data_IF_855618233305
#
_entry.id   IF_855618233305
#
_cell.length_a   1.000
_cell.length_b   1.000
_cell.length_c   1.000
_cell.angle_alpha   90.00
_cell.angle_beta   90.00
_cell.angle_gamma   90.00
#
_symmetry.space_group_name_H-M   'P 1'
#
loop_
_entity.id
_entity.type
_entity.pdbx_description
1 polymer ?
#
# COMPACT_ATOMS: atom_id res chain seq x y z
N UNK A 1 -9.75 -9.14 43.13
CA UNK A 1 -9.86 -8.87 41.17
C UNK A 1 -8.30 -9.52 40.55
N UNK A 2 -7.60 -8.90 41.21
CA UNK A 2 -5.88 -9.04 41.10
C UNK A 2 -5.61 -10.20 40.42
N UNK A 3 -6.00 -11.17 41.81
CA UNK A 3 -5.26 -12.30 41.79
C UNK A 3 -5.93 -13.31 40.88
N UNK A 4 -7.41 -13.26 40.64
CA UNK A 4 -7.86 -13.77 39.88
C UNK A 4 -7.32 -13.59 38.28
N UNK A 5 -7.61 -12.52 37.86
CA UNK A 5 -6.71 -11.82 36.84
C UNK A 5 -5.45 -12.55 36.39
N UNK A 6 -4.37 -13.09 37.38
CA UNK A 6 -3.25 -13.27 37.14
C UNK A 6 -2.87 -14.60 37.55
N UNK A 7 -3.88 -15.32 37.85
CA UNK A 7 -4.56 -17.03 37.51
C UNK A 7 -4.67 -17.60 36.29
N UNK A 8 -5.62 -16.99 35.87
CA UNK A 8 -6.20 -17.29 34.64
C UNK A 8 -4.59 -16.50 33.38
N UNK A 9 -4.12 -15.75 33.67
CA UNK A 9 -2.86 -15.54 32.93
C UNK A 9 -1.80 -16.94 33.03
N UNK A 10 -1.73 -16.79 34.34
CA UNK A 10 -0.79 -18.19 34.69
C UNK A 10 -1.14 -19.42 34.13
N UNK A 11 -2.13 -19.95 34.06
CA UNK A 11 -2.96 -20.63 33.33
C UNK A 11 -3.10 -20.55 31.70
N UNK A 12 -2.82 -19.66 30.83
CA UNK A 12 -2.91 -19.40 29.39
C UNK A 12 -1.86 -20.08 28.91
N UNK A 13 -0.68 -19.94 29.90
CA UNK A 13 0.48 -20.09 29.77
C UNK A 13 1.77 -21.40 30.05
N UNK A 14 0.76 -21.87 30.92
CA UNK A 14 0.86 -23.46 31.45
C UNK A 14 0.11 -24.46 30.62
N UNK A 15 -0.93 -24.04 30.23
CA UNK A 15 -1.46 -24.90 29.20
C UNK A 15 -1.11 -25.37 27.81
N UNK A 16 -0.25 -26.49 27.99
CA UNK A 16 0.09 -27.52 26.95
C UNK A 16 -0.79 -26.67 25.47
N UNK A 17 -2.25 -27.14 26.11
CA UNK A 17 -3.18 -26.55 24.98
C UNK A 17 -2.99 -25.24 24.27
N UNK A 18 -3.12 -23.94 24.76
CA UNK A 18 -3.10 -22.86 24.90
C UNK A 18 -1.43 -22.58 24.50
N UNK A 19 0.10 -23.22 24.83
CA UNK A 19 0.56 -22.44 24.66
C UNK A 19 0.77 -23.61 22.67
N UNK A 20 0.07 -23.93 22.53
CA UNK A 20 0.43 -24.64 20.93
C UNK A 20 -0.73 -23.57 19.94
N UNK A 21 -1.91 -22.83 20.52
CA UNK A 21 -2.50 -22.15 20.02
C UNK A 21 -1.97 -20.53 20.20
N UNK A 22 -0.87 -20.46 20.93
CA UNK A 22 -0.09 -19.46 20.63
C UNK A 22 0.75 -19.60 19.79
N UNK A 23 2.00 -20.89 19.66
CA UNK A 23 2.20 -20.86 18.87
C UNK A 23 2.30 -20.69 17.40
N UNK A 24 0.73 -21.84 16.91
CA UNK A 24 0.49 -21.23 15.51
C UNK A 24 0.04 -19.69 15.93
N UNK A 25 -0.56 -19.18 16.74
CA UNK A 25 -0.29 -17.36 15.77
C UNK A 25 0.84 -17.05 16.28
N UNK A 26 1.74 -17.15 16.62
CA UNK A 26 2.96 -16.59 15.93
C UNK A 26 3.75 -17.20 15.03
N UNK A 27 3.69 -18.34 14.47
CA UNK A 27 4.06 -19.10 13.04
C UNK A 27 3.24 -18.18 12.27
N UNK A 28 1.66 -18.19 12.38
CA UNK A 28 0.74 -17.02 11.33
C UNK A 28 1.42 -15.95 11.09
N UNK A 29 1.53 -14.93 12.26
CA UNK A 29 2.28 -13.97 12.05
C UNK A 29 3.57 -14.26 11.64
N UNK A 30 4.78 -14.49 12.05
CA UNK A 30 6.01 -14.60 11.27
C UNK A 30 6.09 -15.37 10.05
N UNK A 31 4.62 -16.30 9.45
CA UNK A 31 4.49 -16.24 7.76
C UNK A 31 3.68 -15.14 7.65
N UNK A 32 3.18 -14.55 7.57
CA UNK A 32 2.58 -13.49 7.05
C UNK A 32 3.51 -12.13 6.95
N UNK A 33 4.35 -11.92 8.17
CA UNK A 33 4.95 -10.91 7.84
C UNK A 33 6.45 -11.26 6.61
N UNK A 34 6.91 -12.30 6.53
CA UNK A 34 7.93 -12.78 5.54
C UNK A 34 7.29 -12.57 4.47
N UNK A 35 5.73 -13.40 3.76
CA UNK A 35 5.45 -13.14 2.53
C UNK A 35 5.51 -11.68 2.22
N UNK A 36 4.74 -11.10 3.18
CA UNK A 36 4.75 -9.40 2.78
C UNK A 36 6.38 -9.17 1.76
N UNK A 37 7.20 -9.39 3.18
CA UNK A 37 8.90 -8.81 3.16
C UNK A 37 9.40 -9.23 1.93
N UNK A 38 8.95 -10.33 1.41
CA UNK A 38 9.13 -11.32 0.02
C UNK A 38 8.55 -10.51 -1.44
N UNK A 39 7.01 -10.29 -1.31
CA UNK A 39 6.50 -9.34 -1.76
C UNK A 39 7.28 -7.53 -2.08
N UNK A 40 7.66 -6.74 -1.05
CA UNK A 40 8.20 -5.94 -0.79
C UNK A 40 9.74 -6.14 -1.81
N UNK A 41 10.75 -7.29 -1.52
CA UNK A 41 11.49 -7.07 -2.35
C UNK A 41 11.06 -7.49 -4.03
N UNK A 42 10.14 -8.40 -4.02
CA UNK A 42 9.76 -8.36 -5.37
C UNK A 42 9.60 -7.24 -6.25
N UNK A 43 8.67 -6.24 -5.54
CA UNK A 43 8.31 -4.62 -5.89
C UNK A 43 9.13 -4.15 -6.36
N UNK A 44 10.09 -3.85 -5.00
CA UNK A 44 11.65 -3.27 -5.61
C UNK A 44 12.51 -3.81 -6.41
N UNK A 45 12.28 -4.71 -6.69
CA UNK A 45 13.35 -5.53 -8.26
C UNK A 45 12.32 -5.34 -9.63
N UNK A 46 11.02 -5.33 -9.41
CA UNK A 46 10.14 -4.93 -10.67
C UNK A 46 10.56 -3.33 -11.04
N UNK A 47 10.17 -2.20 -10.16
CA UNK A 47 10.40 -0.55 -9.85
C UNK A 47 11.62 -0.64 -10.45
N UNK A 48 12.60 -0.99 -9.81
CA UNK A 48 14.05 -0.76 -10.83
C UNK A 48 14.23 -1.24 -11.88
N UNK A 49 13.72 -2.51 -12.30
CA UNK A 49 13.70 -2.10 -13.71
C UNK A 49 12.64 -1.47 -14.73
N UNK A 50 11.81 -1.40 -14.47
CA UNK A 50 10.27 -0.84 -15.15
C UNK A 50 10.43 0.89 -14.45
N UNK A 51 11.04 1.27 -14.75
CA UNK A 51 10.28 3.11 -14.86
C UNK A 51 10.29 3.45 -16.23
N UNK A 52 9.27 3.42 -16.41
CA UNK A 52 9.09 3.37 -17.87
C UNK A 52 8.83 5.27 -18.11
N UNK A 53 8.37 5.77 -17.23
CA UNK A 53 7.88 7.08 -16.73
C UNK A 53 8.98 8.11 -16.58
N UNK A 54 10.14 7.66 -16.42
CA UNK A 54 11.00 8.71 -16.78
C UNK A 54 11.71 9.04 -17.51
N UNK A 55 11.68 7.79 -18.83
CA UNK A 55 12.30 8.27 -20.10
C UNK A 55 10.79 8.66 -20.81
N UNK A 56 9.54 8.53 -20.78
CA UNK A 56 8.97 9.37 -21.04
C UNK A 56 9.12 11.02 -21.83
N UNK A 57 9.18 11.62 -20.43
CA UNK A 57 9.59 13.21 -20.80
C UNK A 57 11.05 13.39 -21.96
N UNK A 58 11.96 12.24 -21.69
CA UNK A 58 13.28 12.36 -22.24
C UNK A 58 12.84 12.10 -23.63
N UNK A 59 11.77 11.06 -24.23
CA UNK A 59 11.14 10.78 -25.29
C UNK A 59 10.61 12.08 -26.01
N UNK A 60 9.49 12.56 -25.33
CA UNK A 60 8.58 13.48 -25.94
C UNK A 60 9.69 15.16 -25.98
N UNK A 61 10.61 15.11 -25.06
CA UNK A 61 11.29 16.03 -25.67
C UNK A 61 12.40 15.95 -26.55
N UNK A 62 12.94 14.28 -27.19
CA UNK A 62 13.16 14.37 -28.16
C UNK A 62 12.64 14.39 -29.42
N UNK A 63 11.66 13.91 -29.75
CA UNK A 63 10.55 13.98 -30.43
C UNK A 63 10.52 15.25 -31.04
N UNK A 64 10.33 16.44 -30.04
CA UNK A 64 10.35 17.91 -30.50
C UNK A 64 11.14 18.17 -31.47
N UNK A 65 12.36 18.00 -30.28
CA UNK A 65 14.11 18.19 -31.04
C UNK A 65 14.31 17.52 -32.39
N UNK A 66 13.93 16.52 -32.95
CA UNK A 66 13.56 16.16 -33.73
C UNK A 66 12.98 16.86 -35.51
N UNK A 67 11.90 16.80 -34.48
CA UNK A 67 10.71 17.77 -35.57
C UNK A 67 11.21 19.75 -35.59
N UNK A 68 11.86 19.83 -34.86
CA UNK A 68 12.02 21.30 -34.71
C UNK A 68 13.55 21.69 -34.25
N UNK A 69 14.09 21.12 -35.11
CA UNK A 69 15.69 21.12 -35.09
C UNK A 69 16.37 22.33 -34.66
N UNK A 70 15.74 23.76 -35.50
CA UNK A 70 16.25 25.29 -35.23
C UNK A 70 15.28 26.41 -35.19
N UNK A 71 15.13 26.78 -34.20
CA UNK A 71 13.89 27.90 -34.09
C UNK A 71 12.51 27.57 -34.03
N UNK A 72 12.04 26.80 -33.00
CA UNK A 72 11.22 26.39 -32.88
C UNK A 72 9.65 27.20 -32.72
N UNK A 73 8.42 26.97 -32.89
CA UNK A 73 7.73 28.07 -32.40
C UNK A 73 7.54 28.19 -30.76
N UNK A 74 7.11 29.50 -30.62
CA UNK A 74 6.94 30.12 -29.07
C UNK A 74 6.45 29.15 -28.21
N UNK A 75 4.77 28.12 -28.78
CA UNK A 75 4.72 26.68 -28.41
C UNK A 75 4.68 25.71 -27.60
N UNK A 76 5.56 25.23 -28.74
CA UNK A 76 6.71 24.64 -29.34
C UNK A 76 7.44 24.09 -28.17
N UNK A 77 8.24 25.92 -27.75
CA UNK A 77 9.48 26.26 -26.90
C UNK A 77 8.57 25.92 -25.78
N UNK A 78 7.32 26.40 -25.21
CA UNK A 78 7.00 26.80 -23.90
C UNK A 78 6.74 24.85 -24.00
N UNK A 79 6.29 23.64 -24.79
CA UNK A 79 6.35 22.47 -24.77
C UNK A 79 7.36 21.85 -24.12
N UNK A 80 8.84 22.01 -25.12
CA UNK A 80 10.15 21.66 -24.86
C UNK A 80 10.91 21.75 -23.47
N UNK A 81 10.24 23.52 -23.15
CA UNK A 81 10.67 23.56 -21.66
C UNK A 81 10.12 22.90 -20.72
N UNK A 82 8.27 22.66 -20.71
CA UNK A 82 7.94 21.91 -19.89
C UNK A 82 8.82 20.27 -19.53
N UNK A 83 9.05 19.58 -20.74
CA UNK A 83 9.20 18.41 -20.93
C UNK A 83 10.84 18.48 -20.55
N UNK A 84 11.67 19.31 -20.50
CA UNK A 84 12.77 19.21 -19.90
C UNK A 84 12.64 19.33 -18.58
N UNK A 85 12.25 20.47 -18.33
CA UNK A 85 11.93 20.16 -16.18
C UNK A 85 11.23 18.89 -15.96
N UNK A 86 10.15 18.04 -16.69
CA UNK A 86 9.56 17.22 -16.51
C UNK A 86 11.19 15.54 -16.37
N UNK A 87 11.72 15.76 -17.15
CA UNK A 87 12.82 14.67 -17.34
C UNK A 87 13.82 14.91 -16.23
N UNK A 88 14.47 16.33 -15.79
CA UNK A 88 15.09 16.62 -14.57
C UNK A 88 14.45 16.29 -13.45
N UNK A 89 13.36 16.39 -13.12
CA UNK A 89 12.16 15.68 -12.15
C UNK A 89 12.21 14.65 -12.09
N UNK A 90 11.93 13.62 -12.85
CA UNK A 90 12.34 12.17 -13.21
C UNK A 90 13.61 11.55 -13.10
N UNK A 91 14.77 12.57 -13.22
CA UNK A 91 16.23 11.98 -13.16
C UNK A 91 16.28 11.84 -11.81
N UNK A 92 15.62 13.18 -11.29
CA UNK A 92 16.54 13.55 -9.66
C UNK A 92 15.54 12.71 -8.62
N UNK A 93 13.61 12.06 -8.84
CA UNK A 93 13.58 10.88 -8.34
C UNK A 93 13.93 9.28 -8.25
N UNK A 94 14.59 9.28 -9.85
CA UNK A 94 15.33 8.03 -9.40
C UNK A 94 16.79 8.27 -8.81
N UNK A 95 17.86 9.27 -8.96
CA UNK A 95 18.86 9.29 -8.39
C UNK A 95 18.69 9.39 -7.06
N UNK A 96 17.92 10.20 -6.60
CA UNK A 96 17.77 10.12 -4.70
C UNK A 96 16.69 8.65 -4.51
N UNK A 97 15.76 7.98 -5.30
CA UNK A 97 15.46 6.66 -5.10
C UNK A 97 16.52 5.64 -4.74
N UNK A 98 17.44 5.85 -5.61
CA UNK A 98 18.37 4.49 -5.67
C UNK A 98 19.75 5.52 -4.89
N UNK A 99 19.08 6.19 -4.25
CA UNK A 99 21.09 6.66 -3.34
C UNK A 99 21.64 5.84 -2.67
N UNK A 100 22.75 5.96 -2.73
CA UNK A 100 23.56 4.66 -1.90
C UNK A 100 24.16 5.75 -0.67
N UNK A 101 23.86 5.48 0.36
CA UNK A 101 24.49 6.17 1.54
C UNK A 101 22.86 7.09 2.36
N UNK A 102 23.31 8.09 3.02
CA UNK A 102 21.78 8.49 3.87
C UNK A 102 20.67 8.70 3.15
N UNK A 103 19.52 8.47 3.79
CA UNK A 103 17.87 8.07 3.49
C UNK A 103 17.15 9.38 2.45
N UNK A 104 17.88 9.86 1.49
CA UNK A 104 16.69 10.71 0.57
C UNK A 104 15.42 10.65 0.49
N UNK A 105 14.93 10.29 1.03
CA UNK A 105 13.73 10.34 0.99
C UNK A 105 12.69 11.94 0.73
N UNK A 106 13.28 12.76 1.29
CA UNK A 106 13.00 14.32 1.09
C UNK A 106 13.08 14.73 -0.40
N UNK A 107 14.19 14.35 -0.37
CA UNK A 107 14.35 14.68 -2.13
C UNK A 107 13.54 14.52 -2.83
N UNK A 108 13.45 12.98 -3.10
CA UNK A 108 12.40 12.27 -3.87
C UNK A 108 10.97 12.64 -3.61
N UNK A 109 10.30 12.94 -2.27
CA UNK A 109 9.02 13.32 -1.96
C UNK A 109 9.01 15.30 -2.56
N UNK A 110 10.37 15.79 -2.34
CA UNK A 110 10.29 17.51 -3.10
C UNK A 110 10.29 17.10 -4.58
N UNK A 111 11.04 15.97 -5.49
CA UNK A 111 11.00 15.89 -6.69
C UNK A 111 9.88 15.64 -7.06
N UNK A 112 8.96 14.72 -6.66
CA UNK A 112 7.64 14.07 -6.58
C UNK A 112 6.77 15.68 -6.80
N UNK A 113 6.32 16.18 -5.57
CA UNK A 113 5.73 17.86 -5.70
C UNK A 113 6.68 18.63 -7.00
N UNK A 114 7.70 19.47 -7.37
CA UNK A 114 8.08 19.93 -8.47
C UNK A 114 7.40 19.29 -9.90
N UNK A 115 7.55 18.14 -9.75
CA UNK A 115 7.28 17.24 -10.68
C UNK A 115 5.77 17.13 -11.13
N UNK A 116 4.84 16.84 -10.17
CA UNK A 116 3.11 17.06 -10.51
C UNK A 116 3.21 18.71 -10.42
N UNK A 117 3.48 19.77 -10.01
CA UNK A 117 3.19 20.96 -10.12
C UNK A 117 3.37 21.32 -12.00
N UNK A 118 4.73 20.88 -12.34
CA UNK A 118 5.05 20.84 -13.86
C UNK A 118 4.36 20.63 -14.40
N UNK A 119 3.56 19.29 -14.56
CA UNK A 119 2.53 18.57 -15.32
C UNK A 119 1.24 19.44 -15.08
N UNK A 120 1.17 20.07 -13.57
CA UNK A 120 -0.50 20.51 -13.47
C UNK A 120 -0.61 22.24 -14.34
N UNK A 121 0.98 22.56 -14.18
CA UNK A 121 1.08 23.77 -15.35
C UNK A 121 0.97 23.26 -16.81
N UNK A 122 1.05 22.59 -17.20
CA UNK A 122 1.30 22.03 -18.28
C UNK A 122 -0.54 21.66 -19.02
N UNK A 123 -1.30 21.23 -18.25
CA UNK A 123 -2.63 20.65 -18.71
C UNK A 123 -3.30 22.11 -18.60
N UNK A 124 -3.13 22.81 -17.42
CA UNK A 124 -3.62 24.33 -17.70
C UNK A 124 -3.12 25.02 -18.52
N UNK A 125 -2.17 24.90 -19.52
CA UNK A 125 -1.57 25.45 -20.80
C UNK A 125 -2.12 25.18 -21.56
N UNK A 126 -2.64 23.61 -21.54
CA UNK A 126 -3.04 23.37 -22.80
C UNK A 126 -2.23 22.07 -23.67
N UNK A 127 -0.83 22.28 -22.82
CA UNK A 127 0.36 21.82 -23.62
C UNK A 127 0.44 20.05 -23.90
N UNK A 128 -0.35 19.63 -22.52
CA UNK A 128 -0.45 18.08 -22.29
C UNK A 128 -1.99 17.91 -22.41
N UNK A 129 -2.73 17.04 -22.92
CA UNK A 129 -3.72 16.81 -22.90
C UNK A 129 -4.47 16.22 -21.92
N UNK A 130 -5.37 16.16 -21.12
CA UNK A 130 -5.74 15.68 -20.00
C UNK A 130 -6.33 14.33 -20.43
N UNK A 131 -5.57 13.34 -20.16
CA UNK A 131 -6.38 11.86 -20.54
C UNK A 131 -7.26 11.61 -19.70
N UNK A 132 -8.30 10.79 -19.78
CA UNK A 132 -9.09 10.30 -18.27
C UNK A 132 -8.17 9.19 -17.70
N UNK A 133 -8.77 8.95 -16.36
CA UNK A 133 -8.42 7.72 -15.67
C UNK A 133 -8.76 6.51 -16.47
N UNK A 134 -10.16 6.48 -17.47
CA UNK A 134 -10.42 5.54 -18.32
C UNK A 134 -9.36 5.08 -19.32
N UNK A 135 -8.27 6.49 -20.13
CA UNK A 135 -7.12 6.02 -20.80
C UNK A 135 -5.61 6.16 -20.27
N UNK A 136 -5.75 5.81 -19.43
CA UNK A 136 -4.16 5.49 -18.29
C UNK A 136 -3.36 6.62 -18.23
N UNK A 137 -4.53 8.22 -18.19
CA UNK A 137 -3.83 9.48 -18.02
C UNK A 137 -4.44 10.22 -16.92
N UNK A 138 -3.83 11.26 -16.35
CA UNK A 138 -3.62 11.91 -15.14
C UNK A 138 -4.79 13.02 -14.89
N UNK A 139 -5.64 13.27 -14.29
CA UNK A 139 -6.12 14.10 -14.46
C UNK A 139 -5.66 15.58 -13.94
N UNK A 140 -6.05 16.95 -13.39
CA UNK A 140 -5.96 17.66 -12.91
C UNK A 140 -6.07 17.37 -10.95
N UNK A 141 -7.63 17.16 -11.07
CA UNK A 141 -7.59 16.60 -9.28
C UNK A 141 -6.44 15.34 -9.16
N UNK A 142 -6.22 14.39 -9.51
CA UNK A 142 -5.10 13.41 -9.57
C UNK A 142 -3.92 14.59 -8.93
N UNK A 143 -3.11 14.78 -9.94
CA UNK A 143 -2.08 15.92 -9.81
C UNK A 143 -2.68 17.02 -8.69
N UNK A 144 -3.55 17.54 -8.23
CA UNK A 144 -3.81 18.37 -6.54
C UNK A 144 -3.75 17.62 -5.77
N UNK A 145 -4.13 16.35 -5.71
CA UNK A 145 -4.22 15.48 -4.74
C UNK A 145 -2.89 15.42 -4.45
N UNK A 146 -2.14 14.72 -5.44
CA UNK A 146 -0.81 14.13 -4.97
C UNK A 146 0.24 15.33 -4.77
N UNK A 147 -0.32 16.33 -4.76
CA UNK A 147 0.65 17.81 -4.54
C UNK A 147 0.10 17.70 -2.99
N UNK A 148 -0.74 17.95 -2.78
CA UNK A 148 -1.43 18.14 -1.14
C UNK A 148 -1.11 17.24 -0.54
N UNK A 149 -0.84 16.17 -0.92
CA UNK A 149 -0.60 14.26 -0.05
C UNK A 149 1.41 14.82 -0.25
N UNK A 150 1.99 15.29 -1.47
CA UNK A 150 3.34 15.05 -0.88
C UNK A 150 3.52 16.05 0.10
N UNK A 151 3.13 17.25 0.00
CA UNK A 151 3.55 18.44 0.55
C UNK A 151 3.13 17.94 2.00
N UNK A 152 2.19 17.58 2.52
CA UNK A 152 1.64 17.02 3.96
C UNK A 152 2.61 16.24 4.33
N UNK A 153 3.29 15.35 3.90
CA UNK A 153 4.24 14.63 3.83
C UNK A 153 5.41 14.97 4.37
N UNK A 154 5.86 15.73 3.49
CA UNK A 154 7.20 16.86 3.51
C UNK A 154 7.20 17.58 4.53
N UNK A 155 6.13 18.29 4.99
CA UNK A 155 5.68 19.47 5.95
C UNK A 155 5.85 18.46 7.49
N UNK A 156 5.36 17.70 7.53
CA UNK A 156 4.93 16.88 8.99
C UNK A 156 6.06 16.04 9.74
N UNK A 157 7.50 15.98 8.36
CA UNK A 157 8.29 15.05 8.42
C UNK A 157 8.02 13.59 8.68
N UNK A 158 7.23 12.95 7.71
CA UNK A 158 6.50 11.82 7.28
C UNK A 158 6.75 10.99 6.07
N UNK A 159 7.74 9.83 6.36
CA UNK A 159 8.41 9.07 6.03
C UNK A 159 7.79 8.38 4.75
N UNK A 160 7.38 8.59 3.35
CA UNK A 160 6.40 7.75 2.68
C UNK A 160 7.11 6.25 2.85
N UNK A 161 6.00 5.17 2.45
CA UNK A 161 5.97 3.86 2.53
C UNK A 161 6.54 3.89 1.04
N UNK A 162 7.58 3.24 0.47
CA UNK A 162 7.98 2.68 -0.75
C UNK A 162 7.11 1.71 -1.50
N UNK A 163 5.98 0.89 -0.50
CA UNK A 163 5.16 0.34 -1.50
C UNK A 163 4.16 -0.27 -0.14
N UNK A 164 3.04 -0.79 -0.53
CA UNK A 164 2.03 -1.18 0.26
C UNK A 164 3.04 -2.82 0.80
N UNK A 165 3.34 -2.79 0.64
CA UNK A 165 4.16 -4.41 1.43
C UNK A 165 5.16 -4.25 2.56
N UNK A 166 6.06 -3.16 2.15
CA UNK A 166 6.92 -2.52 3.21
C UNK A 166 6.24 -2.63 4.31
N UNK A 167 6.99 -3.46 5.12
CA UNK A 167 6.82 -4.13 6.74
C UNK A 167 7.50 -3.20 8.10
N UNK A 168 7.07 -1.47 7.79
CA UNK A 168 7.67 -0.83 9.19
C UNK A 168 6.31 -1.10 10.23
N UNK A 169 6.58 -1.07 11.27
CA UNK A 169 5.68 -1.48 12.48
C UNK A 169 4.53 -1.21 12.75
N UNK A 170 4.16 -0.03 12.02
CA UNK A 170 2.72 0.48 12.04
C UNK A 170 1.87 -0.21 10.95
N UNK A 171 2.66 -0.31 9.35
CA UNK A 171 2.26 -0.71 8.17
C UNK A 171 2.02 -2.37 8.28
N UNK A 172 2.76 -3.26 8.98
CA UNK A 172 2.63 -4.46 9.92
C UNK A 172 1.71 -4.36 10.49
N UNK A 173 1.44 -3.27 11.49
CA UNK A 173 0.40 -3.61 12.78
C UNK A 173 -1.34 -3.68 11.61
N UNK A 174 -1.39 -2.47 10.94
CA UNK A 174 -2.15 -2.17 9.99
C UNK A 174 -2.66 -3.18 9.06
N UNK A 175 -2.15 -3.91 8.34
CA UNK A 175 -2.33 -5.07 7.17
C UNK A 175 -2.40 -6.37 8.38
N UNK A 176 -2.13 -6.49 9.43
CA UNK A 176 -2.54 -7.80 9.95
C UNK A 176 -4.30 -7.28 10.51
N UNK A 177 -4.56 -6.23 11.04
CA UNK A 177 -5.80 -5.91 11.11
C UNK A 177 -6.62 -5.83 10.04
N UNK A 178 -6.43 -5.16 9.27
CA UNK A 178 -6.82 -5.29 8.21
C UNK A 178 -7.61 -6.28 7.41
N UNK A 179 -6.17 -6.79 6.67
CA UNK A 179 -6.12 -8.26 5.96
C UNK A 179 -5.98 -9.35 6.92
N UNK A 180 -5.16 -9.88 7.80
CA UNK A 180 -5.06 -10.88 8.21
C UNK A 180 -6.45 -11.17 9.20
N UNK A 181 -7.13 -10.26 10.34
CA UNK A 181 -7.52 -10.61 11.48
C UNK A 181 -8.68 -10.71 10.54
N UNK A 182 -9.93 -10.33 9.45
CA UNK A 182 -10.95 -10.91 8.96
C UNK A 182 -10.85 -12.37 9.27
N UNK A 183 -9.89 -12.88 8.67
CA UNK A 183 -9.74 -14.38 8.32
C UNK A 183 -9.95 -15.30 9.41
N UNK A 184 -8.60 -14.40 10.58
CA UNK A 184 -8.62 -15.11 11.89
C UNK A 184 -9.70 -14.76 12.45
N UNK A 185 -10.94 -13.93 12.66
CA UNK A 185 -11.94 -13.90 13.29
C UNK A 185 -12.89 -14.82 12.86
N UNK A 186 -12.95 -15.30 11.47
CA UNK A 186 -13.77 -15.98 10.98
C UNK A 186 -13.60 -17.68 11.41
N UNK A 187 -12.12 -18.01 11.50
CA UNK A 187 -11.75 -19.39 11.98
C UNK A 187 -12.47 -19.23 13.41
N UNK A 188 -12.29 -18.35 13.99
CA UNK A 188 -12.64 -18.04 15.31
C UNK A 188 -14.47 -18.30 15.49
N UNK A 189 -14.64 -17.81 15.11
CA UNK A 189 -16.35 -17.93 14.82
C UNK A 189 -16.61 -19.66 14.45
N UNK A 190 -16.13 -20.48 13.91
CA UNK A 190 -16.43 -21.55 13.31
C UNK A 190 -15.94 -22.31 14.38
N UNK A 191 -15.01 -21.94 15.13
CA UNK A 191 -14.54 -22.90 15.97
C UNK A 191 -15.78 -22.78 17.63
N UNK A 192 -16.27 -21.59 17.61
CA UNK A 192 -17.16 -21.12 19.01
C UNK A 192 -18.23 -21.95 18.14
N UNK A 193 -18.73 -22.19 16.84
CA UNK A 193 -19.88 -22.20 16.00
C UNK A 193 -19.90 -24.65 16.79
N UNK A 194 -18.13 -25.09 16.47
CA UNK A 194 -18.09 -26.08 16.10
C UNK A 194 -18.55 -26.66 17.98
N UNK A 195 -17.73 -25.93 19.16
CA UNK A 195 -17.75 -25.88 20.25
C UNK A 195 -19.40 -26.04 20.80
N UNK A 196 -20.13 -25.02 20.28
CA UNK A 196 -21.49 -25.09 20.64
C UNK A 196 -22.10 -26.51 20.39
N UNK A 197 -21.91 -27.06 18.92
CA UNK A 197 -22.15 -27.85 18.51
C UNK A 197 -22.01 -29.48 19.03
N UNK A 198 -20.68 -29.30 19.43
CA UNK A 198 -20.27 -30.16 20.28
C UNK A 198 -20.86 -30.58 21.33
N UNK A 199 -21.07 -29.57 22.12
CA UNK A 199 -21.78 -29.49 23.55
C UNK A 199 -23.52 -30.12 23.53
N UNK A 200 -24.30 -29.69 22.20
CA UNK A 200 -25.91 -30.11 22.17
C UNK A 200 -25.29 -31.98 21.49
N UNK A 201 -24.26 -31.90 21.18
CA UNK A 201 -24.46 -33.52 20.73
C UNK A 201 -23.76 -34.43 22.08
N UNK A 202 -22.65 -33.75 22.84
CA UNK A 202 -22.57 -34.61 24.09
C UNK A 202 -23.24 -34.49 25.27
N UNK A 203 -24.55 -33.39 25.37
CA UNK A 203 -25.57 -33.51 26.08
C UNK A 203 -26.49 -34.58 25.20
N UNK A 204 -27.06 -34.49 24.38
CA UNK A 204 -28.02 -35.34 23.45
C UNK A 204 -29.22 -34.47 23.34
N UNK A 205 -29.07 -33.23 23.74
CA UNK A 205 -29.92 -31.66 23.51
C UNK A 205 -30.66 -31.65 22.19
N UNK A 206 -29.68 -32.31 21.44
CA UNK A 206 -30.08 -32.01 19.64
C UNK A 206 -31.08 -33.67 19.29
N UNK A 207 -31.30 -34.19 20.12
CA UNK A 207 -32.77 -35.22 19.56
C UNK A 207 -33.74 -34.49 20.12
N UNK A 208 -33.54 -33.57 21.19
CA UNK A 208 -34.73 -33.30 21.69
C UNK A 208 -35.27 -32.40 20.92
N UNK A 209 -34.70 -31.35 20.12
CA UNK A 209 -34.81 -30.45 19.53
C UNK A 209 -35.48 -31.17 18.16
N UNK A 210 -34.74 -32.14 17.63
CA UNK A 210 -35.08 -33.08 16.55
C UNK A 210 -36.32 -33.58 16.28
N UNK A 211 -36.95 -34.19 17.79
CA UNK A 211 -38.09 -34.99 18.11
C UNK A 211 -39.24 -34.61 18.58
N UNK A 212 -39.12 -33.03 18.73
CA UNK A 212 -40.30 -32.21 19.17
C UNK A 212 -41.66 -31.78 17.49
N UNK A 213 -42.22 -31.96 17.81
CA UNK A 213 -43.47 -32.07 17.08
C UNK A 213 -43.37 -30.34 16.32
N UNK A 214 -43.72 -30.40 14.69
CA UNK A 214 -43.72 -29.30 14.16
C UNK A 214 -44.61 -28.27 15.33
N UNK A 215 -43.89 -27.21 15.58
CA UNK A 215 -44.89 -26.32 15.47
C UNK A 215 -46.36 -26.30 14.01
N UNK A 216 -47.73 -26.44 14.42
CA UNK A 216 -48.52 -26.28 13.82
C UNK A 216 -49.58 -24.84 14.01
N UNK A 217 -48.11 -23.73 13.35
CA UNK A 217 -48.66 -22.46 13.39
C UNK A 217 -48.92 -21.85 11.62
#
# INVERSE_FOLDING_TARGET
>A
MSKIILFELKKQFTSVKNMVVWLLLLVTLLAFGSINMARDLQFKKERLAYDNSAWDAAIQLNLLLQEYPKNPPENVQKAMDLWRRDAVYSAQQRVYTSWVGEDRWRDVVLANINRNENLLQGLREGIISGKSKSEGGVTEEDLINNINYNKYLYDNDIKPLNNIYQMTGINFLYRVLSELMPYLAAVVVLLLCSDCFASEVDWGSYKLLLLQPYPRG
#
